data_IF_169558720449
#
_entry.id   IF_169558720449
#
_cell.length_a   1.000
_cell.length_b   1.000
_cell.length_c   1.000
_cell.angle_alpha   90.00
_cell.angle_beta   90.00
_cell.angle_gamma   90.00
#
_symmetry.space_group_name_H-M   'P 1'
#
loop_
_entity.id
_entity.type
_entity.pdbx_description
1 polymer ?
#
# COMPACT_ATOMS: atom_id res chain seq x y z
N UNK A 1 0.46 -49.07 51.51
CA UNK A 1 0.89 -47.48 51.64
C UNK A 1 2.05 -47.12 50.30
N UNK A 2 1.12 -46.26 49.99
CA UNK A 2 1.82 -45.44 48.73
C UNK A 2 2.06 -44.21 48.83
N UNK A 3 3.64 -43.85 48.59
CA UNK A 3 4.03 -42.17 49.32
C UNK A 3 4.13 -41.45 47.74
N UNK A 4 3.24 -40.51 47.62
CA UNK A 4 3.43 -39.48 45.72
C UNK A 4 3.95 -38.45 46.59
N UNK A 5 5.20 -38.60 46.20
CA UNK A 5 5.97 -36.84 45.61
C UNK A 5 5.01 -35.84 44.82
N UNK A 6 4.76 -34.82 45.82
CA UNK A 6 4.01 -33.74 44.51
C UNK A 6 5.33 -32.94 44.20
N UNK A 7 5.40 -32.76 42.95
CA UNK A 7 6.31 -31.74 42.27
C UNK A 7 5.71 -30.59 42.04
N UNK A 8 5.89 -29.48 42.79
CA UNK A 8 5.48 -27.97 42.20
C UNK A 8 6.32 -27.73 41.24
N UNK A 9 5.54 -27.61 39.95
CA UNK A 9 6.01 -26.81 39.25
C UNK A 9 5.10 -25.57 39.22
N UNK A 10 6.90 -24.64 38.77
CA UNK A 10 5.77 -23.14 39.15
C UNK A 10 5.95 -22.74 37.36
N UNK A 11 4.72 -22.36 37.19
CA UNK A 11 4.68 -21.69 35.88
C UNK A 11 5.10 -19.87 36.49
N UNK A 12 6.55 -19.63 35.66
CA UNK A 12 6.36 -18.35 35.86
C UNK A 12 5.77 -17.84 34.26
N UNK A 13 4.49 -17.15 34.07
CA UNK A 13 3.73 -16.21 33.35
C UNK A 13 4.63 -15.07 33.28
N UNK A 14 5.38 -15.40 32.08
CA UNK A 14 5.98 -13.43 31.74
C UNK A 14 5.06 -13.25 31.05
N UNK A 15 4.53 -12.25 31.90
CA UNK A 15 3.08 -11.16 30.98
C UNK A 15 4.47 -10.33 30.35
N UNK A 16 4.39 -10.75 28.87
CA UNK A 16 5.02 -9.55 27.88
C UNK A 16 3.97 -8.52 27.72
N UNK A 17 4.08 -7.35 28.31
CA UNK A 17 3.20 -5.72 28.60
C UNK A 17 3.93 -5.67 27.27
N UNK A 18 3.25 -5.92 25.78
CA UNK A 18 3.12 -5.14 25.04
C UNK A 18 2.74 -3.54 25.15
N UNK A 19 3.09 -2.39 25.42
CA UNK A 19 2.90 -1.38 25.36
C UNK A 19 2.81 -0.72 24.01
N UNK A 20 1.12 -1.26 23.29
CA UNK A 20 0.61 -0.57 22.30
C UNK A 20 0.66 1.01 22.84
N UNK A 21 1.52 1.78 21.63
CA UNK A 21 1.10 3.09 21.42
C UNK A 21 0.30 3.43 21.10
N UNK A 22 -1.38 4.11 22.50
CA UNK A 22 -2.63 4.55 21.80
C UNK A 22 -2.14 5.14 20.24
N UNK A 23 -2.62 4.81 19.59
CA UNK A 23 -3.08 5.93 18.28
C UNK A 23 -4.40 6.84 18.76
N UNK A 24 -4.26 8.26 18.22
CA UNK A 24 -5.32 9.32 18.84
C UNK A 24 -6.40 8.71 18.18
N UNK A 25 -6.86 7.84 17.48
CA UNK A 25 -7.97 7.20 17.18
C UNK A 25 -8.87 5.96 17.43
N UNK A 26 -7.93 5.40 18.81
CA UNK A 26 -8.56 4.78 19.33
C UNK A 26 -9.39 4.17 19.85
N UNK A 27 -10.30 4.88 20.14
CA UNK A 27 -11.75 5.02 20.56
C UNK A 27 -12.76 3.88 19.46
N UNK A 28 -12.08 3.55 18.40
CA UNK A 28 -12.95 3.20 17.02
C UNK A 28 -12.96 1.43 17.46
N UNK A 29 -14.28 1.43 17.14
CA UNK A 29 -14.77 -0.32 17.57
C UNK A 29 -15.53 -0.50 16.42
N UNK A 30 -15.23 -1.73 15.02
CA UNK A 30 -15.97 -1.40 13.94
C UNK A 30 -17.18 -2.86 14.41
N UNK A 31 -17.18 -2.84 15.15
CA UNK A 31 -18.57 -3.85 15.96
C UNK A 31 -19.27 -2.65 16.81
N UNK A 32 -18.75 -1.66 17.18
CA UNK A 32 -19.62 -0.76 18.02
C UNK A 32 -19.15 0.46 17.88
N UNK A 33 -19.73 1.05 16.25
CA UNK A 33 -19.18 2.35 15.94
C UNK A 33 -20.48 3.10 16.58
N UNK A 34 -19.86 4.90 17.01
CA UNK A 34 -21.54 5.32 17.78
C UNK A 34 -22.39 5.63 16.29
N UNK A 35 -23.59 5.47 16.80
CA UNK A 35 -24.70 5.47 15.71
C UNK A 35 -24.87 6.82 15.31
N UNK A 36 -24.89 7.98 16.71
CA UNK A 36 -24.95 9.18 16.37
C UNK A 36 -23.29 10.07 15.29
N UNK A 37 -22.56 9.14 14.55
CA UNK A 37 -21.35 9.47 14.72
C UNK A 37 -21.94 9.01 12.66
N UNK A 38 -22.60 8.04 12.62
CA UNK A 38 -22.60 7.72 11.33
C UNK A 38 -22.96 8.61 10.21
N UNK A 39 -22.72 8.64 9.05
CA UNK A 39 -23.00 9.39 7.81
C UNK A 39 -21.95 9.03 6.63
N UNK A 40 -22.66 9.24 5.52
CA UNK A 40 -21.53 9.28 4.74
C UNK A 40 -20.21 9.71 4.50
N UNK A 41 -19.15 9.15 4.20
CA UNK A 41 -17.67 9.31 4.30
C UNK A 41 -17.76 10.70 3.47
N UNK A 42 -18.26 10.94 2.32
CA UNK A 42 -17.72 11.49 1.34
C UNK A 42 -18.31 13.35 2.07
N UNK A 43 -20.07 12.92 2.29
CA UNK A 43 -20.39 13.88 3.07
C UNK A 43 -19.82 14.73 4.36
N UNK A 44 -19.31 13.90 5.05
CA UNK A 44 -18.53 14.21 6.13
C UNK A 44 -17.00 14.64 5.87
N UNK A 45 -16.20 14.14 4.97
CA UNK A 45 -15.18 14.91 4.44
C UNK A 45 -15.46 16.09 3.48
N UNK A 46 -16.65 16.46 2.83
CA UNK A 46 -16.50 17.40 1.97
C UNK A 46 -17.18 18.37 2.87
N UNK A 47 -17.61 18.68 3.85
CA UNK A 47 -18.31 19.77 5.25
C UNK A 47 -16.76 19.72 6.02
N UNK A 48 -16.39 18.94 6.62
CA UNK A 48 -14.76 19.49 7.11
C UNK A 48 -13.99 20.29 6.13
N UNK A 49 -14.01 19.89 5.06
CA UNK A 49 -13.13 20.90 3.91
C UNK A 49 -13.72 22.15 3.98
N UNK A 50 -15.50 22.66 3.72
CA UNK A 50 -16.19 23.80 4.10
C UNK A 50 -15.54 24.49 5.08
N UNK A 51 -15.91 23.65 6.22
CA UNK A 51 -15.13 24.21 7.69
C UNK A 51 -13.97 25.23 7.40
N UNK A 52 -12.99 23.76 6.97
CA UNK A 52 -11.46 24.32 6.48
C UNK A 52 -11.35 25.53 5.94
N UNK A 53 -12.21 25.59 4.75
CA UNK A 53 -12.14 27.56 3.90
C UNK A 53 -13.07 28.32 4.68
N UNK A 54 -13.94 28.09 5.26
CA UNK A 54 -14.99 29.05 6.36
C UNK A 54 -13.36 29.38 7.75
N UNK A 55 -12.91 28.49 8.04
CA UNK A 55 -11.29 29.62 8.91
C UNK A 55 -12.10 28.78 9.98
N UNK A 56 -13.34 27.63 10.36
CA UNK A 56 -13.74 27.17 11.71
C UNK A 56 -13.15 26.02 11.76
N UNK A 57 -11.57 26.28 12.65
CA UNK A 57 -11.07 25.11 13.02
C UNK A 57 -11.15 24.10 13.36
N UNK A 58 -11.94 24.28 15.00
CA UNK A 58 -12.97 23.66 15.56
C UNK A 58 -13.87 22.46 14.79
N UNK A 59 -14.84 22.72 14.01
CA UNK A 59 -15.46 21.90 13.46
C UNK A 59 -14.72 21.45 12.50
N UNK A 60 -13.75 22.13 11.72
CA UNK A 60 -13.03 21.34 10.90
C UNK A 60 -12.09 20.15 11.40
N UNK A 61 -11.31 19.91 11.83
CA UNK A 61 -11.04 19.30 13.25
C UNK A 61 -11.91 18.29 13.27
N UNK A 62 -13.17 18.28 13.56
CA UNK A 62 -14.04 17.26 14.28
C UNK A 62 -14.51 16.27 13.26
N UNK A 63 -14.49 17.31 12.02
CA UNK A 63 -15.33 16.38 11.13
C UNK A 63 -14.20 15.90 10.09
N UNK A 64 -12.75 16.34 9.77
CA UNK A 64 -11.45 15.56 9.47
C UNK A 64 -11.73 14.15 10.41
N UNK A 65 -11.08 14.40 11.71
CA UNK A 65 -11.49 12.98 12.26
C UNK A 65 -12.65 12.32 12.48
N UNK A 66 -13.02 12.84 12.40
CA UNK A 66 -14.61 11.70 12.30
C UNK A 66 -14.73 10.88 10.65
N UNK A 67 -14.49 11.53 9.85
CA UNK A 67 -14.20 10.99 8.06
C UNK A 67 -13.36 10.21 7.93
N UNK A 68 -11.68 10.42 8.57
CA UNK A 68 -11.06 9.34 8.90
C UNK A 68 -11.54 8.31 9.95
N UNK A 69 -12.66 8.37 10.87
CA UNK A 69 -13.08 7.37 11.22
C UNK A 69 -14.08 6.25 10.68
N UNK A 70 -15.15 7.13 9.94
CA UNK A 70 -15.96 6.38 8.71
C UNK A 70 -15.25 5.80 7.70
N UNK A 71 -13.92 6.26 7.29
CA UNK A 71 -13.23 5.94 6.41
C UNK A 71 -12.35 4.33 6.86
N UNK A 72 -12.14 4.08 8.06
CA UNK A 72 -11.29 2.84 8.83
C UNK A 72 -12.91 1.92 8.75
N UNK A 73 -14.33 2.45 9.26
CA UNK A 73 -15.11 1.60 9.74
C UNK A 73 -15.66 0.60 8.37
N UNK A 74 -15.36 1.65 6.88
CA UNK A 74 -15.73 1.21 5.72
C UNK A 74 -14.75 -0.09 5.38
N UNK A 75 -13.30 0.12 5.57
CA UNK A 75 -12.22 -0.22 5.54
C UNK A 75 -12.42 -1.76 6.06
N UNK A 76 -12.46 -2.05 7.02
CA UNK A 76 -12.49 -2.85 8.28
C UNK A 76 -13.76 -3.77 8.08
N UNK A 77 -14.73 -3.08 7.52
CA UNK A 77 -16.28 -4.02 7.04
C UNK A 77 -16.00 -4.93 5.97
N UNK A 78 -15.41 -4.11 5.09
CA UNK A 78 -15.52 -4.70 3.95
C UNK A 78 -14.46 -5.48 4.08
N UNK A 79 -13.84 -5.65 4.73
CA UNK A 79 -11.90 -7.07 4.56
C UNK A 79 -12.72 -7.69 5.65
N UNK A 80 -13.08 -7.15 5.98
CA UNK A 80 -14.09 -8.29 7.37
C UNK A 80 -14.89 -9.51 6.37
N UNK A 81 -15.73 -8.95 5.66
CA UNK A 81 -16.80 -9.70 4.81
C UNK A 81 -16.27 -10.34 3.99
N UNK A 82 -15.08 -9.72 3.10
CA UNK A 82 -14.54 -10.50 1.75
C UNK A 82 -13.72 -11.35 3.03
N UNK A 83 -12.79 -11.90 3.87
CA UNK A 83 -12.00 -13.00 4.71
C UNK A 83 -13.32 -14.02 4.57
N UNK A 84 -14.16 -13.56 5.19
CA UNK A 84 -15.18 -14.33 5.66
C UNK A 84 -15.99 -15.20 4.31
N UNK A 85 -15.87 -14.32 3.07
CA UNK A 85 -16.57 -15.20 1.98
C UNK A 85 -15.72 -15.57 1.30
N UNK A 86 -14.33 -15.50 1.12
CA UNK A 86 -13.18 -15.86 0.48
C UNK A 86 -13.26 -17.37 0.35
N UNK A 87 -13.82 -18.36 1.14
CA UNK A 87 -14.27 -19.60 0.58
C UNK A 87 -15.06 -20.26 0.24
N UNK A 88 -16.17 -19.59 0.04
CA UNK A 88 -17.37 -19.73 -0.28
C UNK A 88 -17.31 -20.60 -1.49
N UNK A 89 -18.17 -21.65 -2.28
CA UNK A 89 -17.75 -22.83 -3.20
C UNK A 89 -16.91 -23.75 -3.82
N UNK A 90 -16.21 -23.47 -2.81
CA UNK A 90 -14.82 -24.60 -3.00
C UNK A 90 -15.12 -26.38 -2.60
N UNK A 91 -16.34 -26.38 -2.05
CA UNK A 91 -16.99 -27.64 -1.65
C UNK A 91 -17.44 -28.31 -2.95
N UNK A 92 -18.18 -27.54 -3.95
CA UNK A 92 -19.18 -28.07 -5.28
C UNK A 92 -18.28 -28.55 -6.61
N UNK A 93 -17.01 -29.09 -6.23
CA UNK A 93 -16.11 -29.28 -7.57
C UNK A 93 -16.08 -30.44 -8.05
N UNK A 94 -17.30 -31.77 -7.56
CA UNK A 94 -16.90 -33.12 -8.07
C UNK A 94 -17.76 -33.53 -9.25
N UNK A 95 -18.80 -32.75 -10.06
CA UNK A 95 -19.42 -33.08 -11.05
C UNK A 95 -19.58 -32.18 -12.60
N UNK A 96 -18.91 -31.26 -12.60
CA UNK A 96 -18.98 -30.23 -13.74
C UNK A 96 -18.44 -30.04 -14.77
N UNK A 97 -18.60 -30.86 -16.23
CA UNK A 97 -17.57 -30.82 -17.34
C UNK A 97 -17.57 -29.25 -18.16
N UNK A 98 -18.47 -28.09 -17.05
CA UNK A 98 -17.95 -26.80 -18.01
C UNK A 98 -17.65 -25.98 -17.08
N UNK A 99 -16.56 -25.58 -17.09
CA UNK A 99 -15.18 -24.84 -16.10
C UNK A 99 -16.07 -22.96 -16.00
N UNK A 100 -17.04 -23.13 -17.43
CA UNK A 100 -17.38 -21.45 -17.51
C UNK A 100 -18.42 -21.20 -16.10
N UNK A 101 -19.30 -22.17 -16.51
CA UNK A 101 -20.51 -22.71 -14.92
C UNK A 101 -20.18 -22.71 -13.74
N UNK A 102 -19.54 -23.24 -13.78
CA UNK A 102 -18.49 -23.44 -12.33
C UNK A 102 -17.66 -21.88 -12.12
N UNK A 103 -17.36 -21.13 -12.48
CA UNK A 103 -16.98 -19.81 -12.38
C UNK A 103 -17.95 -19.24 -11.85
N UNK A 104 -18.79 -19.08 -13.03
CA UNK A 104 -20.46 -18.04 -12.64
C UNK A 104 -21.10 -18.81 -11.35
N UNK A 105 -21.23 -19.74 -11.45
CA UNK A 105 -21.07 -20.49 -10.01
C UNK A 105 -20.90 -19.75 -9.03
N UNK A 106 -19.79 -19.88 -8.65
CA UNK A 106 -18.90 -19.35 -7.60
C UNK A 106 -18.91 -17.94 -6.95
N UNK A 107 -18.61 -16.88 -8.20
CA UNK A 107 -19.30 -15.48 -8.41
C UNK A 107 -20.46 -15.52 -8.07
N UNK A 108 -21.70 -15.87 -8.24
CA UNK A 108 -23.01 -16.20 -7.38
C UNK A 108 -22.73 -16.47 -5.72
N UNK A 109 -22.32 -17.62 -5.73
CA UNK A 109 -22.20 -18.05 -4.28
C UNK A 109 -21.47 -16.56 -3.46
N UNK A 110 -20.57 -15.83 -3.80
CA UNK A 110 -19.85 -15.25 -3.13
C UNK A 110 -20.25 -14.10 -3.31
N UNK A 111 -21.36 -13.45 -4.15
CA UNK A 111 -21.78 -12.41 -4.15
C UNK A 111 -23.10 -12.03 -3.07
N UNK A 112 -23.75 -13.54 -3.05
CA UNK A 112 -24.67 -13.89 -2.14
C UNK A 112 -24.29 -13.59 -0.76
N UNK A 113 -23.12 -14.21 -0.34
CA UNK A 113 -22.51 -14.18 1.02
C UNK A 113 -22.21 -12.52 1.47
N UNK A 114 -21.39 -12.16 0.37
CA UNK A 114 -20.91 -10.54 0.58
C UNK A 114 -22.12 -9.72 0.74
N UNK A 115 -23.37 -9.93 0.22
CA UNK A 115 -24.70 -8.75 0.49
C UNK A 115 -25.14 -9.41 1.98
N UNK A 116 -25.23 -10.63 2.24
CA UNK A 116 -25.87 -11.26 3.79
C UNK A 116 -24.57 -10.76 4.72
N UNK A 117 -23.33 -10.62 4.51
CA UNK A 117 -22.45 -10.16 5.24
C UNK A 117 -22.47 -8.74 5.47
N UNK A 118 -22.55 -7.87 4.68
CA UNK A 118 -22.65 -6.33 4.12
C UNK A 118 -23.80 -6.05 5.17
N UNK A 119 -25.42 -6.64 5.35
CA UNK A 119 -26.51 -6.04 6.17
C UNK A 119 -25.86 -6.16 7.72
N UNK A 120 -25.23 -6.95 8.20
CA UNK A 120 -24.79 -6.69 9.51
C UNK A 120 -23.83 -5.11 10.05
N UNK A 121 -23.80 -4.81 8.84
CA UNK A 121 -22.81 -3.32 8.96
C UNK A 121 -23.27 -1.81 8.57
N UNK A 122 -23.46 -1.40 9.68
CA UNK A 122 -24.15 0.55 9.25
C UNK A 122 -24.02 0.87 8.14
N UNK A 123 -22.44 0.78 8.25
CA UNK A 123 -21.65 1.39 7.15
C UNK A 123 -21.91 1.37 6.06
N UNK A 124 -22.96 0.29 5.38
CA UNK A 124 -22.74 0.01 3.85
C UNK A 124 -24.46 0.49 4.38
N UNK A 125 -24.89 0.82 5.15
CA UNK A 125 -26.56 1.86 4.73
C UNK A 125 -26.38 3.16 4.56
N UNK A 126 -25.17 3.54 4.46
CA UNK A 126 -25.05 4.56 3.81
C UNK A 126 -24.44 4.85 1.79
N UNK A 127 -24.77 6.01 1.35
CA UNK A 127 -23.86 5.95 0.20
C UNK A 127 -22.55 5.85 0.02
N UNK A 128 -22.19 4.81 -0.93
CA UNK A 128 -21.06 4.72 -0.93
C UNK A 128 -19.43 6.13 -1.43
N UNK A 129 -18.85 5.85 -0.74
CA UNK A 129 -17.74 7.38 -1.40
C UNK A 129 -17.00 7.44 -2.94
N UNK A 130 -16.96 8.35 -3.74
CA UNK A 130 -16.70 8.11 -4.84
C UNK A 130 -15.23 8.31 -4.88
N UNK A 131 -14.97 7.33 -5.73
CA UNK A 131 -13.50 6.96 -6.12
C UNK A 131 -12.04 7.94 -5.87
N UNK A 132 -12.30 9.30 -5.76
CA UNK A 132 -11.65 10.18 -6.24
C UNK A 132 -11.49 10.48 -4.27
N UNK A 133 -12.78 10.33 -3.57
CA UNK A 133 -12.60 10.46 -1.74
C UNK A 133 -11.94 9.33 -1.65
N UNK A 134 -12.12 8.19 -2.08
CA UNK A 134 -10.81 6.83 -1.69
C UNK A 134 -10.07 7.62 -1.76
N UNK A 135 -9.25 7.66 -2.61
CA UNK A 135 -7.82 7.99 -3.54
C UNK A 135 -7.34 9.23 -2.67
N UNK A 136 -8.22 9.94 -2.20
CA UNK A 136 -7.78 11.12 -1.36
C UNK A 136 -7.35 10.25 0.53
N UNK A 137 -8.12 9.39 0.84
CA UNK A 137 -7.56 8.87 1.87
C UNK A 137 -6.34 7.93 1.88
N UNK A 138 -6.24 7.44 0.47
CA UNK A 138 -5.19 6.44 0.25
C UNK A 138 -3.92 6.85 0.47
N UNK A 139 -4.34 8.55 -0.35
CA UNK A 139 -2.79 9.67 0.08
C UNK A 139 -2.75 10.27 1.10
N UNK A 140 -3.76 9.99 1.93
CA UNK A 140 -3.41 10.28 3.27
C UNK A 140 -3.50 11.78 3.59
N UNK A 141 -4.35 12.56 2.16
CA UNK A 141 -5.08 14.02 2.29
C UNK A 141 -4.85 14.46 3.34
N UNK A 142 -6.63 13.72 4.19
CA UNK A 142 -7.01 14.29 5.33
C UNK A 142 -5.84 14.78 5.89
N UNK A 143 -4.70 13.86 6.81
CA UNK A 143 -4.06 14.45 7.68
C UNK A 143 -3.39 15.93 7.18
N UNK A 144 -3.14 15.95 5.66
CA UNK A 144 -2.27 17.47 5.22
C UNK A 144 -2.97 18.36 6.13
N UNK A 145 -4.73 18.25 6.05
CA UNK A 145 -5.55 19.33 6.10
C UNK A 145 -5.46 19.21 7.40
N UNK A 146 -5.49 17.97 8.63
CA UNK A 146 -5.80 18.42 9.71
C UNK A 146 -4.25 18.65 10.67
N UNK A 147 -2.90 18.96 10.33
CA UNK A 147 -1.86 19.22 10.17
C UNK A 147 -1.93 20.66 10.84
N UNK A 148 -2.65 21.72 9.32
CA UNK A 148 -2.63 22.98 9.96
C UNK A 148 -3.70 23.43 10.48
N UNK A 149 -5.05 22.84 10.68
CA UNK A 149 -6.25 22.78 11.14
C UNK A 149 -5.28 22.67 13.29
N UNK A 150 -4.40 21.80 13.38
CA UNK A 150 -4.26 21.76 14.70
C UNK A 150 -2.93 22.77 14.83
N UNK A 151 -1.90 23.03 14.01
CA UNK A 151 -1.43 24.19 14.10
C UNK A 151 -1.47 25.89 14.36
N UNK A 152 -3.10 26.30 13.52
CA UNK A 152 -4.14 26.81 13.95
C UNK A 152 -4.97 26.71 15.63
N UNK A 153 -5.39 25.87 15.99
CA UNK A 153 -5.53 25.45 17.21
C UNK A 153 -4.34 25.90 18.31
N UNK A 154 -3.19 25.86 18.19
CA UNK A 154 -2.14 26.03 18.63
C UNK A 154 -1.85 24.01 19.36
N UNK A 155 -2.61 23.34 18.92
CA UNK A 155 -2.13 21.93 18.81
C UNK A 155 -0.99 21.31 18.64
N UNK A 156 0.12 21.70 18.67
CA UNK A 156 1.56 21.37 18.05
C UNK A 156 1.26 19.96 17.65
N UNK A 157 1.29 19.53 18.87
CA UNK A 157 1.91 18.00 19.38
C UNK A 157 0.96 16.75 18.29
N UNK A 158 0.09 17.16 17.62
CA UNK A 158 -1.09 16.49 16.63
C UNK A 158 -1.06 17.18 15.35
N UNK A 159 -0.50 18.27 15.24
CA UNK A 159 0.38 18.85 13.86
C UNK A 159 1.57 18.10 13.26
N UNK A 160 1.81 17.68 14.42
CA UNK A 160 3.30 16.69 14.24
C UNK A 160 3.15 15.48 13.98
N UNK A 161 2.48 14.62 14.66
CA UNK A 161 1.65 13.11 14.40
C UNK A 161 0.85 13.17 13.11
N UNK A 162 0.39 14.45 12.32
CA UNK A 162 -0.79 14.44 11.13
C UNK A 162 0.73 14.60 10.18
N UNK A 163 1.43 15.47 10.39
CA UNK A 163 2.68 15.78 9.57
C UNK A 163 3.21 14.95 9.03
N UNK A 164 3.75 14.18 9.91
CA UNK A 164 4.40 12.85 9.87
C UNK A 164 3.53 11.70 9.64
N UNK A 165 2.30 11.40 9.73
CA UNK A 165 1.54 10.63 9.08
C UNK A 165 1.23 10.67 7.67
N UNK A 166 0.98 12.02 7.55
CA UNK A 166 0.60 12.38 6.33
C UNK A 166 2.24 12.01 5.40
N UNK A 167 3.37 12.45 5.58
CA UNK A 167 4.85 12.15 5.13
C UNK A 167 5.26 10.67 5.12
N UNK A 168 4.53 10.10 6.00
CA UNK A 168 4.71 8.90 5.11
C UNK A 168 4.25 7.87 3.86
N UNK A 169 3.01 8.53 3.34
CA UNK A 169 2.73 8.11 1.82
C UNK A 169 3.22 9.13 0.90
N UNK A 170 3.57 10.39 1.38
CA UNK A 170 3.93 11.45 0.38
C UNK A 170 5.95 12.04 0.96
N UNK A 171 6.26 11.60 1.02
CA UNK A 171 7.92 11.87 1.25
C UNK A 171 8.55 12.99 0.37
N UNK A 172 7.99 13.18 -0.51
CA UNK A 172 8.88 14.17 -1.45
C UNK A 172 7.30 15.32 -1.12
N UNK A 173 6.64 16.04 -0.48
CA UNK A 173 5.96 17.24 -0.18
C UNK A 173 6.79 17.84 0.37
N UNK A 174 7.46 19.34 0.17
CA UNK A 174 8.50 20.23 0.63
C UNK A 174 7.91 20.93 1.15
N UNK A 175 6.20 21.35 1.53
CA UNK A 175 6.12 22.10 2.00
C UNK A 175 5.49 21.86 3.55
N UNK A 176 5.46 20.34 4.04
CA UNK A 176 4.64 19.75 4.92
C UNK A 176 6.58 19.09 5.63
N UNK A 177 7.08 18.80 4.77
CA UNK A 177 8.47 18.39 4.84
C UNK A 177 9.09 19.69 5.87
N UNK A 178 8.71 20.80 5.25
CA UNK A 178 9.53 22.02 5.85
C UNK A 178 8.45 22.60 7.11
N UNK A 179 7.17 22.21 7.45
CA UNK A 179 6.96 22.43 8.28
C UNK A 179 7.28 21.81 9.81
N UNK A 180 7.01 20.10 9.27
CA UNK A 180 7.76 19.20 10.29
C UNK A 180 9.18 19.60 11.16
N UNK A 181 10.38 20.35 9.91
CA UNK A 181 11.71 20.85 10.49
C UNK A 181 11.48 22.12 11.10
N UNK A 182 10.04 22.71 11.17
CA UNK A 182 9.70 23.75 11.39
C UNK A 182 9.14 23.16 13.38
N UNK A 183 8.66 22.41 13.32
CA UNK A 183 8.02 22.13 14.12
C UNK A 183 9.28 21.65 15.27
N UNK A 184 10.21 20.69 14.97
CA UNK A 184 11.58 20.49 15.26
C UNK A 184 12.21 21.51 15.71
N UNK A 185 12.65 22.79 15.44
CA UNK A 185 12.95 23.90 16.06
C UNK A 185 12.45 24.82 17.52
N UNK A 186 10.72 24.09 17.51
CA UNK A 186 10.29 24.47 18.79
C UNK A 186 10.50 23.65 20.01
N UNK A 187 10.01 22.07 19.79
CA UNK A 187 10.15 21.53 20.88
C UNK A 187 10.62 20.38 20.37
N UNK A 188 11.06 19.38 21.02
CA UNK A 188 11.19 18.16 21.38
C UNK A 188 10.11 17.39 20.46
N UNK A 189 10.07 16.62 19.30
CA UNK A 189 8.99 16.28 18.61
C UNK A 189 8.91 14.97 18.36
N UNK A 190 10.04 14.21 19.16
CA UNK A 190 10.54 12.54 19.11
C UNK A 190 9.07 11.75 19.46
N UNK A 191 8.74 12.37 20.49
CA UNK A 191 7.82 11.05 21.40
C UNK A 191 6.50 11.35 20.51
N UNK A 192 6.09 12.47 19.27
CA UNK A 192 5.33 13.14 18.97
C UNK A 192 5.24 12.49 17.04
N UNK A 193 6.11 11.66 16.72
CA UNK A 193 6.55 11.24 15.60
C UNK A 193 5.38 9.89 15.46
N UNK A 194 4.43 9.69 15.83
CA UNK A 194 3.43 8.77 15.49
C UNK A 194 2.86 9.06 14.16
N UNK A 195 2.39 8.17 13.53
CA UNK A 195 2.03 7.62 12.34
C UNK A 195 1.39 7.00 13.00
N UNK A 196 -0.01 7.66 12.66
CA UNK A 196 -2.05 7.16 12.99
C UNK A 196 -2.24 6.33 11.77
N UNK A 197 -1.73 5.87 11.11
CA UNK A 197 -1.89 5.11 10.35
C UNK A 197 -0.82 3.50 9.67
N UNK A 198 -0.07 3.48 10.77
CA UNK A 198 1.15 2.58 10.67
C UNK A 198 0.38 1.12 10.91
N UNK A 199 1.11 0.25 9.72
CA UNK A 199 0.79 -0.89 9.37
C UNK A 199 1.34 -1.93 11.13
N UNK A 200 0.67 -3.09 11.27
CA UNK A 200 1.20 -3.94 12.04
C UNK A 200 3.14 -4.67 11.47
N UNK A 201 3.20 -5.14 10.69
CA UNK A 201 4.60 -5.14 10.26
C UNK A 201 5.72 -3.72 10.32
N UNK A 202 5.36 -2.75 10.20
CA UNK A 202 6.06 -1.48 9.70
C UNK A 202 7.15 -1.84 11.08
N UNK A 203 6.49 -1.09 12.23
CA UNK A 203 7.14 -1.33 13.77
C UNK A 203 8.45 -2.54 13.97
N UNK A 204 7.56 -3.33 13.83
CA UNK A 204 8.85 -5.10 13.71
C UNK A 204 9.80 -4.83 12.75
N UNK A 205 9.74 -4.06 11.27
CA UNK A 205 10.47 -4.17 10.09
C UNK A 205 11.93 -3.43 10.84
N UNK A 206 10.89 -1.78 11.48
CA UNK A 206 12.16 -0.88 11.62
C UNK A 206 12.98 -1.44 13.27
N UNK A 207 12.33 -2.34 13.71
CA UNK A 207 12.89 -2.99 15.17
C UNK A 207 13.89 -3.92 14.65
N UNK A 208 13.56 -4.65 13.86
CA UNK A 208 14.18 -6.17 13.35
C UNK A 208 15.53 -5.60 12.76
N UNK A 209 15.29 -4.39 11.82
CA UNK A 209 16.51 -3.35 11.31
C UNK A 209 17.57 -2.91 12.15
N UNK A 210 16.73 -2.14 13.49
CA UNK A 210 17.80 -1.66 14.60
C UNK A 210 18.55 -2.78 15.15
N UNK A 211 18.02 -4.22 15.59
CA UNK A 211 18.42 -4.84 15.90
C UNK A 211 19.55 -5.25 15.10
N UNK A 212 19.70 -5.55 14.15
CA UNK A 212 20.31 -5.95 12.98
C UNK A 212 21.58 -5.25 12.75
N UNK A 213 21.70 -3.78 13.09
CA UNK A 213 22.30 -2.88 12.86
C UNK A 213 23.45 -2.98 14.57
N UNK A 214 22.79 -3.17 14.91
CA UNK A 214 23.67 -3.14 16.77
C UNK A 214 24.19 -5.16 16.92
N UNK A 215 24.14 -5.37 15.95
CA UNK A 215 24.84 -7.17 16.30
C UNK A 215 23.78 -7.95 17.01
N UNK A 216 22.62 -7.54 16.95
CA UNK A 216 21.78 -9.19 17.76
C UNK A 216 20.84 -9.83 17.03
N UNK A 217 21.58 -10.31 15.99
CA UNK A 217 21.24 -10.92 14.92
C UNK A 217 19.69 -12.17 15.34
N UNK A 218 19.86 -12.23 16.20
CA UNK A 218 18.99 -13.74 17.16
C UNK A 218 17.29 -12.67 17.16
N UNK A 219 17.61 -11.82 18.32
CA UNK A 219 16.21 -11.07 18.16
C UNK A 219 15.78 -10.25 16.66
N UNK A 220 16.63 -9.72 15.92
CA UNK A 220 16.64 -9.47 14.56
C UNK A 220 15.79 -10.71 13.62
N UNK A 221 16.32 -11.52 13.75
CA UNK A 221 16.00 -12.95 12.67
C UNK A 221 14.59 -12.75 13.02
N UNK A 222 14.05 -13.26 14.32
CA UNK A 222 12.90 -13.75 15.07
C UNK A 222 11.77 -12.27 14.61
N UNK A 223 12.02 -11.09 14.95
CA UNK A 223 11.38 -9.77 14.90
C UNK A 223 11.08 -9.59 13.33
N UNK A 224 11.96 -10.02 12.31
CA UNK A 224 11.80 -10.16 10.73
C UNK A 224 11.12 -11.17 10.36
N UNK A 225 11.38 -12.40 11.06
CA UNK A 225 10.24 -13.45 10.58
C UNK A 225 8.93 -13.28 10.76
N UNK A 226 8.26 -12.60 12.76
CA UNK A 226 7.53 -11.65 12.25
C UNK A 226 6.75 -10.51 11.72
N UNK A 227 7.70 -9.81 11.30
CA UNK A 227 7.47 -8.30 10.22
C UNK A 227 6.77 -9.34 8.98
N UNK A 228 7.59 -10.51 8.44
CA UNK A 228 7.49 -11.07 6.98
C UNK A 228 6.16 -11.76 7.00
N UNK A 229 5.58 -12.53 8.44
CA UNK A 229 4.42 -13.19 8.57
C UNK A 229 3.39 -12.38 8.41
N UNK A 230 3.15 -11.43 8.98
CA UNK A 230 2.13 -10.12 9.22
C UNK A 230 2.51 -9.29 7.73
N UNK A 231 3.15 -8.47 7.14
CA UNK A 231 3.07 -8.25 5.88
C UNK A 231 2.29 -9.34 4.85
N UNK A 232 2.60 -10.80 4.81
CA UNK A 232 1.93 -11.40 3.84
C UNK A 232 0.27 -11.50 4.30
N UNK A 233 0.22 -11.36 5.74
CA UNK A 233 -1.34 -11.54 6.24
C UNK A 233 -2.07 -10.34 5.52
N UNK A 234 -1.17 -8.99 5.76
CA UNK A 234 -1.96 -7.59 5.54
C UNK A 234 -1.85 -7.47 3.80
N UNK A 235 -0.69 -8.18 3.22
CA UNK A 235 -1.46 -8.20 1.64
C UNK A 235 -2.35 -8.70 1.29
N UNK A 236 -2.38 -10.13 1.35
CA UNK A 236 -3.76 -10.64 1.70
C UNK A 236 -5.14 -10.37 2.00
N UNK A 237 -4.85 -9.68 2.98
CA UNK A 237 -6.33 -8.62 3.57
C UNK A 237 -6.47 -7.32 2.47
N UNK A 238 -5.64 -6.57 1.90
CA UNK A 238 -5.41 -6.00 0.84
C UNK A 238 -5.92 -6.34 -0.31
N UNK A 239 -5.48 -7.12 -0.93
CA UNK A 239 -6.02 -8.23 -2.05
C UNK A 239 -7.70 -8.20 -1.90
N UNK A 240 -8.28 -9.24 -0.86
CA UNK A 240 -9.43 -9.18 -0.68
C UNK A 240 -10.11 -7.65 -0.52
N UNK A 241 -9.61 -6.77 0.07
CA UNK A 241 -10.64 -5.08 0.04
C UNK A 241 -10.81 -4.72 -0.79
N UNK A 242 -9.83 -5.49 -2.11
CA UNK A 242 -10.01 -4.93 -3.83
C UNK A 242 -11.63 -5.03 -3.98
N UNK A 243 -12.31 -6.03 -3.54
CA UNK A 243 -13.35 -6.52 -3.87
C UNK A 243 -14.53 -5.96 -3.04
N UNK A 244 -14.55 -4.50 -3.43
CA UNK A 244 -15.26 -3.24 -2.31
C UNK A 244 -16.70 -3.03 -3.63
N UNK A 245 -17.70 -2.27 -3.18
CA UNK A 245 -18.72 -1.53 -3.83
C UNK A 245 -18.06 -0.94 -4.85
N UNK A 246 -18.58 -0.80 -5.97
CA UNK A 246 -18.37 0.32 -6.90
C UNK A 246 -19.25 0.95 -7.59
N UNK A 247 -19.14 1.64 -8.22
CA UNK A 247 -19.98 2.75 -8.61
C UNK A 247 -20.47 2.38 -10.37
N UNK A 248 -21.52 1.84 -10.19
CA UNK A 248 -21.51 1.09 -11.75
C UNK A 248 -22.39 2.26 -12.55
N UNK A 249 -21.46 2.75 -13.44
CA UNK A 249 -22.09 3.54 -14.69
C UNK A 249 -22.46 2.62 -15.44
N UNK A 250 -23.35 3.66 -16.38
CA UNK A 250 -24.58 2.46 -17.32
C UNK A 250 -24.19 1.38 -17.94
N UNK A 251 -24.97 0.19 -17.77
CA UNK A 251 -24.78 -0.90 -18.67
C UNK A 251 -24.67 -0.87 -20.13
N UNK A 252 -23.26 -0.99 -20.98
CA UNK A 252 -22.37 -1.40 -22.21
C UNK A 252 -23.58 -2.28 -22.86
N UNK A 253 -22.61 -3.37 -22.59
CA UNK A 253 -22.75 -5.13 -22.87
C UNK A 253 -22.24 -6.20 -21.84
N UNK A 254 -22.67 -6.99 -21.66
CA UNK A 254 -22.08 -8.29 -20.66
C UNK A 254 -20.70 -8.38 -20.36
N UNK A 255 -20.20 -8.38 -21.40
CA UNK A 255 -18.92 -9.13 -21.66
C UNK A 255 -17.64 -7.66 -21.63
N UNK A 256 -17.90 -6.64 -21.83
CA UNK A 256 -16.91 -5.95 -21.85
C UNK A 256 -17.33 -4.85 -20.59
N UNK A 257 -18.53 -5.09 -19.95
CA UNK A 257 -18.87 -4.66 -18.32
C UNK A 257 -18.16 -5.37 -17.37
N UNK A 258 -18.48 -6.90 -17.62
CA UNK A 258 -18.06 -7.20 -16.81
C UNK A 258 -15.98 -7.58 -17.00
N UNK A 259 -15.39 -7.13 -17.93
CA UNK A 259 -13.98 -6.78 -18.14
C UNK A 259 -13.63 -5.84 -17.49
N UNK A 260 -14.39 -4.70 -17.08
CA UNK A 260 -14.24 -3.31 -16.64
C UNK A 260 -13.94 -3.39 -15.40
N UNK A 261 -15.13 -4.33 -15.06
CA UNK A 261 -15.14 -4.48 -13.34
C UNK A 261 -14.09 -5.48 -13.23
N UNK A 262 -13.72 -6.22 -13.76
CA UNK A 262 -12.28 -7.06 -13.15
C UNK A 262 -11.07 -6.07 -13.33
N UNK A 263 -10.99 -5.82 -14.79
CA UNK A 263 -10.17 -4.62 -14.75
C UNK A 263 -9.71 -3.84 -13.29
N UNK A 264 -10.71 -3.15 -13.23
CA UNK A 264 -10.70 -2.08 -11.79
C UNK A 264 -10.33 -3.07 -10.51
N UNK A 265 -10.97 -3.81 -10.32
CA UNK A 265 -10.57 -4.93 -9.05
C UNK A 265 -8.75 -5.44 -9.26
N UNK A 266 -8.04 -5.53 -10.45
CA UNK A 266 -7.11 -5.96 -10.80
C UNK A 266 -6.17 -4.98 -10.16
N UNK A 267 -6.54 -3.81 -11.07
CA UNK A 267 -5.28 -2.73 -10.77
C UNK A 267 -5.67 -2.22 -9.35
N UNK A 268 -6.77 -2.40 -8.65
CA UNK A 268 -6.19 -2.31 -7.30
C UNK A 268 -5.73 -3.14 -6.64
N UNK A 269 -5.49 -4.71 -6.81
CA UNK A 269 -5.06 -5.42 -6.40
C UNK A 269 -3.37 -5.46 -6.48
N UNK A 270 -2.98 -5.06 -8.01
CA UNK A 270 -1.71 -4.84 -8.02
C UNK A 270 -0.91 -3.66 -6.98
N UNK A 271 -1.27 -2.40 -7.11
CA UNK A 271 -1.29 -1.49 -6.19
C UNK A 271 -1.42 -1.80 -4.95
N UNK A 272 -1.64 -2.85 -4.29
CA UNK A 272 -1.13 -3.58 -3.00
C UNK A 272 0.14 -3.72 -2.34
N UNK A 273 1.24 -3.91 -3.77
CA UNK A 273 2.63 -4.17 -3.33
C UNK A 273 3.33 -2.57 -3.01
N UNK A 274 2.89 -1.56 -4.09
CA UNK A 274 3.01 -0.04 -3.71
C UNK A 274 2.44 0.12 -2.57
N UNK A 275 1.44 0.42 -2.14
CA UNK A 275 0.55 0.65 -0.91
C UNK A 275 0.85 -0.01 0.28
N UNK A 276 1.73 -1.05 0.49
CA UNK A 276 2.18 -1.21 1.46
C UNK A 276 3.51 -1.33 1.37
N UNK A 277 4.16 -0.68 0.61
CA UNK A 277 5.80 -0.58 1.09
C UNK A 277 5.78 0.73 2.05
N UNK A 278 6.66 0.28 3.00
CA UNK A 278 7.27 1.12 4.17
C UNK A 278 8.10 2.35 3.89
N UNK A 279 7.49 3.40 4.17
CA UNK A 279 8.90 4.32 4.30
C UNK A 279 10.00 4.64 5.65
N UNK A 280 11.15 4.62 5.42
CA UNK A 280 12.05 4.26 6.43
C UNK A 280 12.88 6.01 6.31
N UNK A 281 12.84 6.99 6.77
CA UNK A 281 13.54 7.92 6.98
C UNK A 281 13.14 9.22 5.79
N UNK A 282 12.44 8.93 5.03
CA UNK A 282 12.09 9.69 3.86
C UNK A 282 12.49 9.08 2.71
N UNK A 283 12.51 7.68 2.89
CA UNK A 283 12.32 7.07 1.27
C UNK A 283 11.52 5.45 1.50
N UNK A 284 10.62 5.18 0.49
CA UNK A 284 9.92 3.69 0.32
C UNK A 284 11.31 2.79 0.13
N UNK A 285 11.19 2.09 0.81
CA UNK A 285 11.96 0.60 0.80
C UNK A 285 11.86 -0.01 -0.37
N UNK A 286 12.74 0.22 -1.28
CA UNK A 286 12.68 -1.06 -2.78
C UNK A 286 12.92 -2.38 -2.15
N UNK A 287 12.54 -3.11 -3.22
CA UNK A 287 12.42 -4.50 -3.28
C UNK A 287 11.63 -5.02 -1.66
N UNK A 288 10.54 -4.64 -1.43
CA UNK A 288 10.32 -4.59 0.14
C UNK A 288 10.35 -6.37 1.12
N UNK A 289 9.86 -7.09 -0.41
CA UNK A 289 10.09 -8.57 0.41
C UNK A 289 11.37 -9.14 0.23
N UNK A 290 12.16 -8.63 -0.72
CA UNK A 290 13.41 -8.99 -1.35
C UNK A 290 14.20 -8.59 -0.16
N UNK A 291 13.88 -7.54 0.57
CA UNK A 291 14.95 -7.03 1.57
C UNK A 291 14.66 -7.65 2.69
N UNK A 292 13.40 -7.96 3.03
CA UNK A 292 13.20 -8.72 4.73
C UNK A 292 14.11 -9.90 4.30
N UNK A 293 13.93 -10.62 3.16
CA UNK A 293 14.77 -11.94 2.89
C UNK A 293 16.17 -11.72 3.05
N UNK A 294 16.53 -10.34 2.83
CA UNK A 294 18.41 -10.42 2.84
C UNK A 294 18.35 -10.42 4.58
N UNK A 295 17.94 -9.60 5.01
CA UNK A 295 18.43 -9.27 6.56
C UNK A 295 17.97 -10.88 7.34
N UNK A 296 17.37 -11.35 7.08
CA UNK A 296 16.82 -12.84 7.69
C UNK A 296 18.44 -13.86 7.39
N UNK A 297 18.63 -14.08 5.48
CA UNK A 297 19.76 -14.58 5.01
C UNK A 297 20.78 -14.52 6.07
N UNK A 298 21.29 -12.92 6.07
CA UNK A 298 22.84 -12.20 6.73
C UNK A 298 22.67 -12.80 8.29
N UNK A 299 21.06 -12.63 8.81
CA UNK A 299 21.44 -12.79 10.39
C UNK A 299 21.79 -14.70 10.30
N UNK A 300 20.57 -15.52 10.01
CA UNK A 300 21.14 -17.21 9.68
C UNK A 300 22.29 -17.10 9.69
N UNK A 301 23.10 -16.34 9.28
CA UNK A 301 24.33 -17.00 8.65
C UNK A 301 24.84 -16.69 9.84
N UNK A 302 24.89 -14.91 10.34
CA UNK A 302 26.07 -15.12 11.14
C UNK A 302 25.35 -15.94 13.11
N UNK A 303 24.12 -16.59 12.83
CA UNK A 303 23.93 -17.14 13.77
C UNK A 303 24.26 -19.03 13.54
N UNK A 304 25.04 -19.15 12.51
CA UNK A 304 25.40 -20.61 11.85
C UNK A 304 24.47 -21.45 11.76
N UNK A 305 23.58 -20.65 11.38
CA UNK A 305 22.07 -21.24 10.61
C UNK A 305 22.11 -21.83 8.94
N UNK A 306 22.58 -22.17 8.76
CA UNK A 306 23.00 -22.53 7.30
C UNK A 306 22.02 -22.44 6.43
N UNK A 307 21.05 -23.41 7.04
CA UNK A 307 19.80 -23.97 6.20
C UNK A 307 19.05 -23.07 6.76
N UNK A 308 18.35 -22.27 7.45
CA UNK A 308 17.74 -20.80 7.40
C UNK A 308 18.26 -20.60 6.05
N UNK A 309 19.46 -20.11 6.02
CA UNK A 309 20.11 -18.72 5.47
C UNK A 309 20.30 -18.93 3.95
N UNK A 310 20.13 -20.46 3.39
CA UNK A 310 20.27 -20.86 2.34
C UNK A 310 18.58 -20.57 1.57
N UNK A 311 18.21 -20.89 2.47
CA UNK A 311 16.25 -20.91 2.67
C UNK A 311 15.81 -19.43 1.92
N UNK A 312 16.13 -18.37 3.03
CA UNK A 312 16.24 -17.06 2.88
C UNK A 312 16.89 -16.35 1.08
N UNK A 313 18.07 -17.13 1.29
CA UNK A 313 18.67 -16.30 0.02
C UNK A 313 18.00 -16.86 -1.32
N UNK A 314 17.58 -18.05 -1.30
CA UNK A 314 16.96 -18.84 -2.35
C UNK A 314 15.54 -18.03 -2.71
N UNK A 315 14.70 -17.79 -1.41
CA UNK A 315 13.48 -16.71 -1.43
C UNK A 315 14.02 -15.48 -2.39
N UNK A 316 14.81 -14.77 -1.64
CA UNK A 316 15.78 -13.38 -2.45
C UNK A 316 15.30 -13.56 -3.66
N UNK A 317 16.12 -14.79 -4.21
CA UNK A 317 16.34 -14.79 -5.40
C UNK A 317 15.57 -15.08 -6.52
N UNK A 318 13.97 -15.29 -6.06
CA UNK A 318 12.21 -15.10 -6.62
C UNK A 318 12.30 -13.50 -6.89
N UNK A 319 12.99 -12.57 -6.04
CA UNK A 319 12.55 -11.20 -6.33
C UNK A 319 13.35 -10.15 -6.96
N UNK A 320 14.70 -10.90 -7.02
CA UNK A 320 15.89 -9.78 -7.48
C UNK A 320 16.77 -11.26 -7.65
N UNK A 321 16.45 -11.90 -9.06
CA UNK A 321 17.55 -12.68 -9.50
C UNK A 321 18.60 -11.97 -10.11
N UNK A 322 18.73 -11.01 -10.71
CA UNK A 322 20.31 -9.86 -10.88
C UNK A 322 21.18 -9.67 -10.18
N UNK A 323 20.82 -9.51 -8.56
CA UNK A 323 21.97 -9.49 -8.03
C UNK A 323 23.06 -10.23 -7.49
N UNK A 324 23.94 -9.79 -7.93
CA UNK A 324 25.49 -10.27 -8.01
C UNK A 324 25.72 -10.60 -6.66
N UNK A 325 25.59 -10.10 -5.49
CA UNK A 325 26.07 -10.43 -4.55
C UNK A 325 25.31 -11.81 -3.98
N UNK A 326 24.01 -11.58 -3.83
CA UNK A 326 23.41 -12.40 -3.85
C UNK A 326 23.39 -13.51 -4.45
N UNK A 327 23.88 -13.89 -5.66
CA UNK A 327 24.37 -14.72 -6.81
C UNK A 327 25.61 -15.80 -5.93
N UNK A 328 26.21 -15.02 -5.47
CA UNK A 328 27.34 -15.41 -5.12
C UNK A 328 27.19 -15.83 -3.46
N UNK A 329 26.67 -14.99 -3.07
CA UNK A 329 26.05 -15.85 -1.47
C UNK A 329 25.63 -17.04 -1.67
N UNK A 330 24.43 -17.65 -2.99
CA UNK A 330 24.26 -19.18 -3.36
C UNK A 330 25.35 -20.08 -3.95
N UNK A 331 25.89 -19.28 -4.61
CA UNK A 331 27.12 -20.06 -4.94
C UNK A 331 27.91 -20.45 -4.12
N UNK A 332 28.02 -19.65 -2.80
CA UNK A 332 28.78 -20.20 -1.95
C UNK A 332 28.62 -21.31 -0.77
N UNK A 333 27.01 -20.62 -0.78
CA UNK A 333 26.48 -21.94 -0.24
C UNK A 333 26.08 -23.61 -1.09
N UNK A 334 26.49 -23.61 -2.61
CA UNK A 334 26.20 -24.62 -3.24
C UNK A 334 27.78 -25.49 -2.86
N UNK A 335 28.80 -24.96 -2.72
CA UNK A 335 29.97 -25.09 -2.96
C UNK A 335 29.94 -25.57 -1.70
N UNK A 336 29.81 -25.26 -0.28
CA UNK A 336 30.08 -25.98 1.07
C UNK A 336 29.06 -26.75 1.50
N UNK A 337 28.37 -26.90 0.42
CA UNK A 337 26.86 -27.91 0.63
C UNK A 337 27.42 -29.35 1.39
N UNK A 338 28.12 -30.12 0.72
CA UNK A 338 28.43 -31.31 1.37
C UNK A 338 29.10 -30.60 3.16
N UNK A 339 30.00 -30.17 3.57
CA UNK A 339 30.46 -29.71 4.22
C UNK A 339 29.34 -29.39 5.76
N UNK A 340 28.27 -28.20 5.12
CA UNK A 340 27.28 -27.80 6.25
C UNK A 340 25.61 -28.37 5.93
N UNK A 341 26.05 -29.53 5.04
CA UNK A 341 24.78 -31.08 5.13
C UNK A 341 23.98 -30.54 4.58
N UNK A 342 23.49 -29.75 3.71
CA UNK A 342 22.79 -29.01 3.10
C UNK A 342 22.51 -30.07 1.66
N UNK A 343 20.57 -29.84 1.69
CA UNK A 343 20.19 -30.84 0.79
C UNK A 343 19.68 -29.97 -0.19
N UNK A 344 19.25 -30.31 -1.70
CA UNK A 344 18.43 -29.61 -2.78
C UNK A 344 17.66 -28.91 -2.10
N UNK A 345 16.64 -29.05 -1.08
CA UNK A 345 15.56 -28.70 -0.61
C UNK A 345 15.72 -26.93 0.08
N UNK A 346 17.32 -27.30 0.88
CA UNK A 346 17.43 -25.94 1.24
C UNK A 346 17.73 -24.74 0.40
N UNK A 347 18.17 -25.29 -0.97
CA UNK A 347 18.11 -23.75 -2.45
C UNK A 347 17.01 -23.99 -2.94
N UNK A 348 15.86 -24.30 -2.30
CA UNK A 348 14.22 -23.74 -2.82
C UNK A 348 13.90 -22.84 -2.24
N UNK A 349 13.01 -21.89 -2.61
CA UNK A 349 12.51 -20.84 -2.11
C UNK A 349 11.62 -21.14 -0.86
N UNK A 350 11.16 -20.33 0.32
CA UNK A 350 10.34 -20.90 1.35
C UNK A 350 8.77 -20.37 0.11
N UNK A 351 7.89 -21.35 0.97
CA UNK A 351 6.59 -21.62 0.23
C UNK A 351 5.56 -20.35 0.49
N UNK A 352 5.91 -19.46 1.13
CA UNK A 352 5.40 -18.21 1.49
C UNK A 352 5.76 -17.15 0.43
N UNK A 353 6.99 -17.29 0.35
CA UNK A 353 7.90 -16.36 -0.81
C UNK A 353 7.56 -16.60 -2.15
N UNK A 354 7.03 -17.94 -2.36
CA UNK A 354 7.12 -18.85 -3.74
C UNK A 354 5.34 -18.55 -4.24
N UNK A 355 4.18 -18.70 -3.16
CA UNK A 355 3.26 -17.80 -3.09
C UNK A 355 3.04 -16.53 -3.64
N UNK A 356 3.26 -15.93 -2.68
CA UNK A 356 3.30 -14.57 -3.22
C UNK A 356 4.33 -13.98 -4.42
N UNK A 357 4.99 -14.61 -4.89
CA UNK A 357 5.50 -14.79 -6.23
C UNK A 357 4.68 -14.23 -7.48
N UNK A 358 4.25 -15.74 -6.96
CA UNK A 358 3.60 -16.53 -8.10
C UNK A 358 2.20 -15.59 -8.24
N UNK A 359 1.59 -15.08 -6.91
CA UNK A 359 0.16 -14.48 -6.96
C UNK A 359 0.44 -13.07 -8.00
N UNK A 360 1.62 -12.50 -7.38
CA UNK A 360 2.13 -11.34 -7.78
C UNK A 360 1.86 -10.97 -9.36
N UNK A 361 3.20 -11.81 -9.23
CA UNK A 361 3.32 -11.87 -11.16
C UNK A 361 2.14 -12.25 -11.73
N UNK A 362 1.13 -13.25 -11.44
CA UNK A 362 -0.12 -13.68 -12.22
C UNK A 362 -1.18 -12.41 -12.22
N UNK A 363 -0.75 -12.08 -11.39
CA UNK A 363 -1.66 -10.55 -11.23
C UNK A 363 -1.05 -9.69 -12.23
N UNK A 364 0.31 -8.99 -12.30
CA UNK A 364 0.93 -8.16 -12.89
C UNK A 364 0.85 -8.95 -14.39
N UNK A 365 0.70 -10.10 -14.67
CA UNK A 365 0.34 -10.31 -16.27
C UNK A 365 -0.68 -10.29 -16.25
N UNK A 366 -1.55 -10.48 -15.77
CA UNK A 366 -2.93 -10.44 -15.94
C UNK A 366 -3.89 -9.14 -16.39
N UNK A 367 -3.08 -8.44 -15.78
CA UNK A 367 -3.33 -6.88 -15.55
C UNK A 367 -2.51 -6.10 -16.92
N UNK A 368 -1.46 -6.77 -17.59
CA UNK A 368 -1.09 -6.32 -18.55
C UNK A 368 -1.64 -6.80 -20.14
N UNK A 369 -1.86 -7.76 -19.78
CA UNK A 369 -3.02 -8.44 -20.45
C UNK A 369 -4.41 -8.35 -20.79
N UNK A 370 -4.85 -7.50 -19.68
CA UNK A 370 -6.32 -6.31 -20.18
C UNK A 370 -5.90 -5.07 -20.40
N UNK A 371 -4.87 -4.73 -20.13
CA UNK A 371 -4.63 -3.52 -20.89
C UNK A 371 -4.10 -3.46 -22.35
N UNK A 372 -3.62 -4.78 -22.87
CA UNK A 372 -3.57 -4.37 -23.81
C UNK A 372 -4.89 -5.03 -24.91
N UNK A 373 -5.85 -5.68 -24.72
CA UNK A 373 -6.83 -6.02 -25.03
C UNK A 373 -8.18 -5.24 -24.63
N UNK A 374 -8.04 -4.46 -23.91
CA UNK A 374 -9.88 -3.26 -23.51
C UNK A 374 -8.87 -2.26 -23.97
N UNK A 375 -8.18 -1.55 -24.14
CA UNK A 375 -7.47 0.14 -24.10
C UNK A 375 -7.68 -0.04 -25.63
N UNK A 376 -7.67 -0.99 -26.80
CA UNK A 376 -7.03 -0.54 -28.00
C UNK A 376 -8.79 -0.47 -28.57
N UNK A 377 -8.78 1.09 -29.13
CA UNK A 377 -9.77 1.78 -29.96
C UNK A 377 -10.29 2.79 -29.27
N UNK A 378 -9.76 3.75 -28.72
CA UNK A 378 -10.06 4.94 -28.60
C UNK A 378 -9.96 6.21 -29.14
N UNK A 379 -9.11 5.19 -30.51
CA UNK A 379 -8.63 6.47 -31.72
C UNK A 379 -8.82 6.08 -33.02
N UNK A 380 -10.42 5.97 -33.31
CA UNK A 380 -10.47 6.51 -34.53
C UNK A 380 -12.22 6.33 -34.15
N UNK A 381 -12.71 7.36 -33.36
CA UNK A 381 -13.78 8.29 -33.62
C UNK A 381 -13.88 9.15 -34.41
N UNK A 382 -13.71 8.87 -35.49
CA UNK A 382 -13.75 10.22 -36.95
C UNK A 382 -15.03 10.81 -36.63
N UNK A 383 -14.97 11.42 -36.26
CA UNK A 383 -15.83 12.89 -36.01
C UNK A 383 -16.58 13.21 -37.28
N UNK A 384 -17.82 13.05 -37.38
CA UNK A 384 -18.89 13.08 -39.22
C UNK A 384 -18.53 13.93 -39.23
N UNK A 385 -17.97 15.48 -39.11
CA UNK A 385 -17.55 16.45 -39.41
C UNK A 385 -16.33 16.25 -40.34
N UNK A 386 -15.46 15.66 -41.00
CA UNK A 386 -14.29 15.61 -41.59
C UNK A 386 -14.74 14.42 -42.84
N UNK A 387 -15.73 14.16 -42.58
CA UNK A 387 -16.05 13.13 -44.02
C UNK A 387 -16.90 13.80 -45.04
N UNK A 388 -17.01 15.08 -44.62
CA UNK A 388 -17.94 16.37 -45.38
C UNK A 388 -16.83 17.15 -46.23
N UNK A 389 -15.30 17.63 -45.56
CA UNK A 389 -14.33 18.39 -46.06
C UNK A 389 -13.76 17.63 -46.79
N UNK A 390 -13.41 16.23 -47.35
CA UNK A 390 -12.74 15.28 -48.29
C UNK A 390 -13.30 15.50 -49.51
N UNK A 391 -14.26 16.24 -50.00
CA UNK A 391 -15.04 16.19 -51.06
C UNK A 391 -14.63 17.31 -52.73
N UNK A 392 -13.64 18.54 -52.20
CA UNK A 392 -13.12 19.35 -52.51
C UNK A 392 -11.31 19.94 -52.81
N UNK A 393 -10.94 19.05 -53.36
CA UNK A 393 -9.15 19.42 -53.91
C UNK A 393 -9.04 18.33 -54.54
N UNK A 394 -8.58 18.32 -55.84
CA UNK A 394 -7.90 17.25 -56.43
C UNK A 394 -6.21 16.68 -55.54
N UNK A 395 -5.83 15.75 -55.59
CA UNK A 395 -4.52 15.60 -55.15
C UNK A 395 -3.33 16.13 -56.31
N UNK A 396 -2.36 16.68 -56.53
CA UNK A 396 -0.93 16.79 -57.24
C UNK A 396 -0.82 17.95 -57.21
N UNK A 397 -0.01 19.00 -56.07
CA UNK A 397 0.35 19.86 -55.72
C UNK A 397 1.31 19.40 -54.15
N UNK A 398 2.24 19.89 -53.89
CA UNK A 398 3.12 20.35 -52.69
C UNK A 398 3.43 18.90 -52.65
N UNK A 399 4.53 17.67 -53.11
CA UNK A 399 5.64 17.35 -52.80
C UNK A 399 6.78 17.93 -53.23
N UNK A 400 7.24 19.26 -52.93
CA UNK A 400 8.66 19.90 -53.63
C UNK A 400 9.04 20.73 -52.21
N UNK A 401 9.55 20.39 -51.18
CA UNK A 401 10.34 21.58 -50.22
C UNK A 401 11.37 20.52 -49.24
N UNK A 402 12.71 20.91 -49.17
CA UNK A 402 13.26 20.22 -48.47
C UNK A 402 13.61 20.32 -47.28
N UNK A 403 13.78 19.23 -46.36
CA UNK A 403 13.82 19.91 -44.77
C UNK A 403 14.87 20.16 -44.36
N UNK A 404 14.56 20.53 -43.17
CA UNK A 404 15.50 20.65 -41.78
C UNK A 404 15.22 20.09 -40.83
N UNK A 405 15.35 19.35 -40.36
CA UNK A 405 15.37 18.83 -39.11
C UNK A 405 16.56 19.80 -38.33
N UNK A 406 16.23 20.14 -36.50
CA UNK A 406 16.96 20.54 -35.65
C UNK A 406 15.78 21.07 -34.62
N UNK A 407 15.94 20.07 -33.56
CA UNK A 407 15.71 20.46 -32.26
C UNK A 407 15.41 21.17 -31.21
N UNK A 408 14.74 20.24 -30.21
CA UNK A 408 14.75 20.76 -28.72
C UNK A 408 13.93 21.76 -28.21
N UNK A 409 12.98 21.17 -27.58
CA UNK A 409 11.54 22.09 -25.97
C UNK A 409 12.66 21.79 -25.08
N UNK A 410 12.97 22.60 -25.16
CA UNK A 410 13.43 23.11 -23.56
C UNK A 410 13.15 24.57 -23.48
N UNK A 411 11.58 25.05 -22.37
CA UNK A 411 11.61 26.07 -21.90
C UNK A 411 11.94 26.20 -21.15
N UNK A 412 12.32 27.25 -20.64
CA UNK A 412 13.18 28.11 -19.50
C UNK A 412 12.05 28.34 -18.45
N UNK A 413 12.44 27.80 -17.17
CA UNK A 413 11.77 28.37 -16.02
C UNK A 413 12.58 28.08 -14.97
N UNK A 414 12.65 29.20 -14.33
CA UNK A 414 13.78 29.75 -12.85
C UNK A 414 14.86 29.87 -13.03
N UNK A 415 14.93 31.23 -13.28
CA UNK A 415 16.47 31.65 -12.51
C UNK A 415 16.25 32.64 -11.15
N UNK A 416 17.26 32.49 -10.24
CA UNK A 416 16.88 33.03 -9.25
C UNK A 416 18.06 34.64 -9.11
N UNK A 417 17.65 35.54 -8.29
CA UNK A 417 17.85 36.62 -8.46
C UNK A 417 19.63 36.41 -8.11
N UNK A 418 20.36 37.56 -9.02
CA UNK A 418 21.98 37.44 -8.49
C UNK A 418 21.99 38.85 -7.32
N UNK A 419 22.60 38.70 -6.51
CA UNK A 419 23.13 39.93 -5.71
C UNK A 419 24.32 40.28 -5.89
N UNK A 420 24.30 41.51 -5.64
CA UNK A 420 25.59 42.39 -5.96
C UNK A 420 27.13 42.02 -5.32
N UNK A 421 27.90 42.36 -6.64
CA UNK A 421 29.19 42.21 -5.52
C UNK A 421 29.89 43.69 -6.64
N UNK A 422 29.85 44.90 -6.14
CA UNK A 422 30.47 46.66 -6.52
C UNK A 422 32.19 46.72 -6.67
N UNK A 423 32.39 47.35 -7.41
CA UNK A 423 33.38 47.46 -7.36
C UNK A 423 33.77 48.12 -9.06
N UNK A 424 34.09 49.36 -9.82
CA UNK A 424 34.45 50.75 -9.09
C UNK A 424 34.90 51.22 -9.93
N UNK A 425 34.70 52.44 -10.89
CA UNK A 425 34.76 53.12 -12.09
C UNK A 425 36.47 53.24 -12.17
N UNK A 426 37.36 54.22 -12.86
CA UNK A 426 36.42 55.51 -13.54
C UNK A 426 37.31 55.27 -15.58
N UNK A 427 36.83 56.51 -16.13
CA UNK A 427 37.27 57.09 -17.54
C UNK A 427 36.55 56.88 -18.38
N UNK A 428 36.18 58.53 -19.46
CA UNK A 428 36.15 59.61 -19.27
C UNK A 428 34.57 60.53 -19.20
#
# INVERSE_FOLDING_TARGET
MAQTRICLVVFFSTVYLFCTVKAQYEKYSFKSFPANDLMPLESAHGHALEMYTAQDWKQSAKYLELSLRLHRLLKDSEAYCSQNCSGVGREHEENNTETTLLIMGHIIMRAACLKRCKTNFPVFSKSYPKQETLGAFEQRIPYRYLQYVYYQMNELERAVSAAHTYLQRNPEDPLLSKSLSYYKSLFDTEEYLVDHEEKPYEALFLKAVKLYNSGDFSSSARDMELAAAEYFKTFNTCLMSCEGSYDVQEFKDFYPTLADFYFEVMKCKVKCEENLTPNVGGFFVEKFVATMYHYMQFAYYKLNDVRNAALCAASYMLFDANDQVMQQNMAYYRFYRQQWGLQDEHFKPRPEALRYFNQTTKLRELLEFAQNYLQTDDEDTVSSEEAASALSSPPDEEFEGIGDYEESFLAEWWQEPKTKGDTGEPAE
#
